data_IF_769932802561
#
_entry.id   IF_769932802561
#
_cell.length_a   1.000
_cell.length_b   1.000
_cell.length_c   1.000
_cell.angle_alpha   90.00
_cell.angle_beta   90.00
_cell.angle_gamma   90.00
#
_symmetry.space_group_name_H-M   'P 1'
#
loop_
_entity.id
_entity.type
_entity.pdbx_description
1 polymer ?
#
# COMPACT_ATOMS: atom_id res chain seq x y z
N UNK A 1 -8.56 -2.54 1.76
CA UNK A 1 -7.02 -2.31 2.71
C UNK A 1 -7.56 -1.71 4.36
N UNK A 2 -6.85 -2.25 5.21
CA UNK A 2 -7.05 -1.95 5.99
C UNK A 2 -5.44 -0.98 7.04
N UNK A 3 -5.70 0.11 7.75
CA UNK A 3 -5.05 0.75 8.45
C UNK A 3 -3.42 0.11 9.00
N UNK A 4 -2.23 -0.11 8.77
CA UNK A 4 -1.70 -1.41 9.16
C UNK A 4 -1.94 -2.51 8.86
N UNK A 5 -2.67 -2.51 7.83
CA UNK A 5 -1.89 -4.23 6.91
C UNK A 5 -0.57 -3.62 6.46
N UNK A 6 -0.15 -5.11 6.40
CA UNK A 6 1.08 -5.37 5.47
C UNK A 6 0.49 -5.77 4.20
N UNK A 7 0.86 -5.01 3.34
CA UNK A 7 0.35 -5.76 2.16
C UNK A 7 1.42 -5.84 1.32
N UNK A 8 1.82 -6.32 0.15
CA UNK A 8 2.62 -6.41 -1.04
C UNK A 8 2.04 -6.65 -2.26
N UNK A 9 2.69 -5.41 -2.82
CA UNK A 9 2.62 -5.09 -4.64
C UNK A 9 3.65 -4.99 -4.80
N UNK A 10 3.45 -5.89 -6.71
CA UNK A 10 4.53 -6.12 -7.51
C UNK A 10 5.86 -6.15 -6.34
N UNK A 11 7.10 -5.27 -6.52
CA UNK A 11 8.26 -5.95 -5.78
C UNK A 11 8.35 -5.03 -4.76
N UNK A 12 7.58 -3.82 -4.06
CA UNK A 12 6.95 -3.04 -2.92
C UNK A 12 6.12 -3.52 -1.74
N UNK A 13 7.05 -3.69 -0.65
CA UNK A 13 6.50 -4.19 0.62
C UNK A 13 6.47 -3.30 1.46
N UNK A 14 5.16 -3.33 2.31
CA UNK A 14 4.98 -2.17 3.32
C UNK A 14 3.59 -2.31 3.93
N UNK A 15 3.61 -1.65 4.93
CA UNK A 15 2.61 -1.31 6.12
C UNK A 15 2.08 -0.37 5.90
N UNK A 16 0.40 -0.01 5.53
CA UNK A 16 -0.75 0.75 5.34
C UNK A 16 -0.65 1.89 6.25
N UNK A 17 -0.18 3.14 6.48
CA UNK A 17 -0.30 3.64 6.95
C UNK A 17 -1.04 5.34 7.28
N UNK A 18 -1.37 5.49 5.68
CA UNK A 18 -2.37 6.40 5.76
C UNK A 18 -3.58 5.79 4.25
N UNK A 19 -4.70 6.21 4.53
CA UNK A 19 -5.70 5.84 3.33
C UNK A 19 -6.16 7.04 3.19
N UNK A 20 -5.93 7.82 1.77
CA UNK A 20 -6.70 9.05 1.18
C UNK A 20 -7.72 8.44 0.26
N UNK A 21 -9.30 9.25 0.05
CA UNK A 21 -9.71 8.88 -0.79
C UNK A 21 -9.07 8.70 -2.59
N UNK A 22 -7.92 9.03 -2.25
CA UNK A 22 -7.63 9.34 -4.00
C UNK A 22 -5.77 8.34 -3.47
N UNK A 23 -5.40 8.14 -2.58
CA UNK A 23 -3.93 7.78 -2.22
C UNK A 23 -3.84 7.01 -1.10
N UNK A 24 -3.11 5.99 -1.21
CA UNK A 24 -2.51 5.26 0.00
C UNK A 24 -0.95 5.49 0.37
N UNK A 25 -1.02 5.69 1.72
CA UNK A 25 0.88 6.15 1.97
C UNK A 25 1.18 4.86 2.90
N UNK A 26 1.64 3.87 2.45
CA UNK A 26 2.91 3.07 2.72
C UNK A 26 4.08 3.22 3.49
N UNK A 27 4.22 2.70 4.54
CA UNK A 27 5.48 2.48 4.83
C UNK A 27 6.22 1.44 4.33
N UNK A 28 7.36 1.72 3.59
CA UNK A 28 8.34 0.74 3.03
C UNK A 28 9.66 0.74 4.11
N UNK A 29 10.50 -0.23 3.87
CA UNK A 29 11.77 -0.02 4.66
C UNK A 29 13.14 1.04 3.45
N UNK A 30 12.58 1.72 2.73
CA UNK A 30 13.15 2.72 2.24
C UNK A 30 12.73 3.77 2.32
N UNK A 31 10.95 3.98 3.37
CA UNK A 31 10.49 5.14 3.45
C UNK A 31 9.31 5.19 3.50
N UNK A 32 8.63 6.52 3.22
CA UNK A 32 7.41 6.52 2.97
C UNK A 32 6.80 6.50 1.56
N UNK A 33 6.10 5.54 0.95
CA UNK A 33 5.10 5.17 -0.44
C UNK A 33 4.20 6.16 -0.64
N UNK A 34 4.36 7.44 -1.44
CA UNK A 34 2.63 7.05 -1.75
C UNK A 34 2.50 6.55 -3.23
N UNK A 35 1.17 6.20 -3.20
CA UNK A 35 0.40 5.17 -4.07
C UNK A 35 -0.76 5.42 -4.74
N UNK A 36 -1.56 5.91 -5.81
CA UNK A 36 -2.98 6.02 -6.33
C UNK A 36 -3.39 4.99 -5.88
N UNK A 37 -4.85 5.34 -5.32
CA UNK A 37 -5.67 4.26 -5.37
C UNK A 37 -5.92 2.89 -6.33
N UNK A 38 -6.21 3.99 -7.95
CA UNK A 38 -6.13 3.46 -9.30
C UNK A 38 -5.04 2.28 -9.14
N UNK A 39 -4.32 2.98 -9.17
CA UNK A 39 -2.87 1.76 -9.26
C UNK A 39 -2.90 0.71 -8.38
N UNK A 40 -3.58 0.86 -7.60
CA UNK A 40 -3.59 -0.35 -6.22
C UNK A 40 -4.75 -1.24 -6.87
N UNK A 41 -5.92 -1.24 -7.27
CA UNK A 41 -6.88 -1.30 -7.79
C UNK A 41 -7.01 -2.19 -9.17
N UNK A 42 -5.90 -1.50 -9.79
CA UNK A 42 -4.77 -2.34 -11.30
C UNK A 42 -4.36 -3.18 -11.05
N UNK A 43 -3.30 -3.22 -10.07
CA UNK A 43 -2.50 -4.00 -9.89
C UNK A 43 -3.17 -5.31 -8.79
N UNK A 44 -2.33 -6.62 -9.04
CA UNK A 44 -2.63 -7.36 -7.94
C UNK A 44 -2.06 -7.78 -6.79
N UNK A 45 -2.80 -6.99 -5.57
CA UNK A 45 -1.98 -6.76 -4.50
C UNK A 45 -2.53 -8.07 -3.67
N UNK A 46 -1.14 -8.28 -2.75
CA UNK A 46 -1.26 -9.75 -1.96
C UNK A 46 -1.14 -9.12 -0.30
N UNK A 47 -2.26 -9.38 0.21
CA UNK A 47 -2.61 -9.10 1.45
C UNK A 47 -1.90 -10.49 2.52
N UNK A 48 -0.62 -9.90 3.33
CA UNK A 48 -0.19 -10.89 4.40
C UNK A 48 -0.45 -10.41 5.89
N UNK A 49 -1.76 -11.81 5.94
CA UNK A 49 -2.25 -11.81 7.18
C UNK A 49 -1.60 -12.58 8.46
#
# INVERSE_FOLDING_TARGET
YELGQHIKFNKVEGEIIAIDDISMTLKTDQGKLVIPVKDIVENQVEIQG
#
